data_IF_925565728320
#
_entry.id   IF_925565728320
#
_cell.length_a   1.000
_cell.length_b   1.000
_cell.length_c   1.000
_cell.angle_alpha   90.00
_cell.angle_beta   90.00
_cell.angle_gamma   90.00
#
_symmetry.space_group_name_H-M   'P 1'
#
loop_
_entity.id
_entity.type
_entity.pdbx_description
1 polymer ?
#
# COMPACT_ATOMS: atom_id res chain seq x y z
N UNK A 1 23.24 -14.61 -13.60
CA UNK A 1 22.03 -13.69 -14.04
C UNK A 1 21.70 -12.46 -13.24
N UNK A 2 22.38 -11.28 -12.66
CA UNK A 2 22.01 -10.33 -11.89
C UNK A 2 20.39 -9.85 -12.23
N UNK A 3 20.02 -10.38 -10.68
CA UNK A 3 18.20 -9.85 -10.73
C UNK A 3 18.56 -8.40 -10.82
N UNK A 4 17.09 -7.98 -11.48
CA UNK A 4 17.03 -6.69 -11.49
C UNK A 4 16.77 -6.18 -10.37
N UNK A 5 17.38 -4.06 -10.10
CA UNK A 5 16.73 -3.87 -8.60
C UNK A 5 15.18 -3.41 -9.18
N UNK A 6 15.01 -3.95 -7.64
CA UNK A 6 13.62 -4.16 -7.02
C UNK A 6 12.69 -2.51 -7.74
N UNK A 7 11.76 -2.23 -8.21
CA UNK A 7 11.58 -0.79 -8.91
C UNK A 7 11.02 -0.41 -7.20
N UNK A 8 10.70 -0.99 -6.08
CA UNK A 8 10.33 -0.37 -4.91
C UNK A 8 11.12 0.68 -4.34
N UNK A 9 10.98 1.43 -3.86
CA UNK A 9 11.98 2.56 -2.95
C UNK A 9 12.45 1.76 -1.79
N UNK A 10 13.69 1.84 -1.48
CA UNK A 10 14.01 1.35 0.02
C UNK A 10 13.24 1.85 1.28
N UNK A 11 12.73 1.39 1.98
CA UNK A 11 12.36 2.24 3.67
C UNK A 11 12.62 3.69 3.83
N UNK A 12 14.23 3.35 3.54
CA UNK A 12 14.56 4.73 3.91
C UNK A 12 14.85 5.70 2.93
N UNK A 13 14.17 5.62 1.71
CA UNK A 13 14.81 6.37 0.75
C UNK A 13 14.46 7.58 0.45
N UNK A 14 15.78 8.58 0.51
CA UNK A 14 15.74 9.68 0.43
C UNK A 14 15.88 11.02 -0.07
N UNK A 15 15.39 10.81 -1.64
CA UNK A 15 15.25 11.29 -3.16
C UNK A 15 14.45 12.16 -2.86
N UNK A 16 12.99 12.55 -1.73
CA UNK A 16 12.16 13.08 -1.45
C UNK A 16 12.31 14.24 0.03
N UNK A 17 13.60 14.94 -0.07
CA UNK A 17 13.94 15.29 1.50
C UNK A 17 12.24 15.60 2.56
N UNK A 18 11.64 16.22 1.79
CA UNK A 18 10.08 17.10 2.55
C UNK A 18 9.26 15.85 2.78
N UNK A 19 9.41 14.18 2.09
CA UNK A 19 8.45 13.42 2.54
C UNK A 19 9.16 12.60 3.53
N UNK A 20 10.71 12.16 3.10
CA UNK A 20 11.34 11.43 4.08
C UNK A 20 11.55 12.30 6.04
N UNK A 21 11.59 13.38 5.73
CA UNK A 21 11.37 14.19 7.02
C UNK A 21 9.93 14.10 7.42
N UNK A 22 9.23 13.72 6.87
CA UNK A 22 7.74 13.90 7.27
C UNK A 22 7.42 12.07 7.77
N UNK A 23 8.03 11.42 6.98
CA UNK A 23 8.45 10.18 7.56
C UNK A 23 8.67 9.61 8.92
N UNK A 24 9.77 10.48 8.92
CA UNK A 24 11.27 10.00 9.91
C UNK A 24 10.43 10.88 11.39
N UNK A 25 9.70 11.69 11.27
CA UNK A 25 9.00 12.32 12.44
C UNK A 25 8.07 11.59 13.16
N UNK A 26 7.29 11.15 11.98
CA UNK A 26 5.76 9.84 12.03
C UNK A 26 6.10 8.43 13.11
N UNK A 27 7.79 8.37 12.45
CA UNK A 27 8.22 7.18 13.14
C UNK A 27 8.53 7.34 14.70
N UNK A 28 9.16 8.55 14.84
CA UNK A 28 9.11 8.76 16.38
C UNK A 28 7.53 9.06 17.28
N UNK A 29 6.86 9.64 16.52
CA UNK A 29 5.57 9.78 17.13
C UNK A 29 4.47 8.31 17.38
N UNK A 30 4.76 7.43 16.07
CA UNK A 30 3.98 5.99 16.60
C UNK A 30 4.79 5.02 15.20
N UNK A 31 5.75 4.78 16.45
CA UNK A 31 6.73 3.94 16.27
C UNK A 31 6.13 2.21 15.29
N UNK A 32 5.05 2.16 15.79
CA UNK A 32 4.13 0.69 15.53
C UNK A 32 3.87 0.72 14.44
N UNK A 33 3.24 2.23 13.40
CA UNK A 33 3.33 2.31 12.29
C UNK A 33 3.92 1.96 11.37
N UNK A 34 3.57 1.74 10.02
CA UNK A 34 4.40 1.07 8.88
C UNK A 34 5.93 2.50 8.47
N UNK A 35 4.83 3.16 8.40
CA UNK A 35 5.96 4.74 7.90
C UNK A 35 7.03 4.04 7.27
N UNK A 36 6.65 4.06 5.53
CA UNK A 36 7.96 3.71 4.75
C UNK A 36 7.33 4.09 3.40
N UNK A 37 7.96 4.17 2.69
CA UNK A 37 7.34 3.57 1.15
C UNK A 37 6.31 2.71 1.08
N UNK A 38 4.95 2.70 0.58
CA UNK A 38 4.05 1.73 0.60
C UNK A 38 4.34 1.25 -0.47
N UNK A 39 4.63 -0.53 -0.07
CA UNK A 39 5.00 -1.28 -1.52
C UNK A 39 3.55 -1.40 -1.96
N UNK A 40 3.59 -1.85 -3.56
CA UNK A 40 2.65 -2.73 -4.36
C UNK A 40 1.47 -3.35 -3.77
N UNK A 41 0.60 -3.27 -4.03
CA UNK A 41 -0.61 -4.56 -3.57
C UNK A 41 -0.43 -5.52 -5.12
N UNK A 42 0.23 -6.66 -4.99
CA UNK A 42 -0.15 -7.70 -6.00
C UNK A 42 -0.97 -9.03 -5.59
N UNK A 43 -1.55 -8.94 -6.80
CA UNK A 43 -2.07 -10.83 -6.63
C UNK A 43 -1.36 -12.05 -5.97
N UNK A 44 -1.85 -12.60 -5.45
CA UNK A 44 -1.50 -14.30 -4.90
C UNK A 44 -0.60 -14.58 -5.81
N UNK A 45 -0.85 -14.32 -7.67
CA UNK A 45 -0.31 -14.97 -8.05
C UNK A 45 0.85 -14.36 -8.88
N UNK A 46 1.28 -13.07 -8.80
CA UNK A 46 2.41 -12.26 -9.56
C UNK A 46 1.96 -11.05 -9.94
N UNK A 47 3.09 -10.36 -10.38
CA UNK A 47 2.84 -9.24 -10.56
C UNK A 47 2.31 -9.93 -12.39
N UNK A 48 3.12 -10.82 -13.19
CA UNK A 48 2.91 -11.37 -14.79
C UNK A 48 1.58 -11.59 -14.75
N UNK A 49 0.48 -11.60 -13.56
CA UNK A 49 -0.92 -12.20 -13.87
C UNK A 49 -1.68 -10.89 -13.86
N UNK A 50 -0.63 -9.43 -13.44
CA UNK A 50 -2.34 -8.23 -13.43
C UNK A 50 -2.46 -7.78 -14.59
N UNK A 51 -3.51 -7.95 -14.59
CA UNK A 51 -4.57 -6.79 -15.99
C UNK A 51 -5.08 -5.79 -16.11
N UNK A 52 -4.98 -5.34 -14.82
CA UNK A 52 -5.56 -3.96 -14.49
C UNK A 52 -4.51 -3.34 -13.19
N UNK A 53 -4.01 -1.95 -13.81
CA UNK A 53 -3.35 -1.19 -12.56
C UNK A 53 -4.28 -0.28 -11.84
N UNK A 54 -4.43 0.19 -10.54
CA UNK A 54 -4.76 0.97 -10.34
C UNK A 54 -3.77 2.35 -9.39
N UNK A 55 -3.70 3.59 -10.09
CA UNK A 55 -2.55 4.18 -9.34
C UNK A 55 -2.76 5.42 -8.52
N UNK A 56 -3.04 5.27 -7.43
CA UNK A 56 -3.48 6.52 -6.57
C UNK A 56 -2.16 7.88 -6.69
N UNK A 57 -3.06 8.98 -5.73
CA UNK A 57 -2.16 10.07 -5.77
C UNK A 57 -1.04 9.59 -4.61
N UNK A 58 -1.07 9.39 -3.02
CA UNK A 58 -0.41 9.30 -2.38
C UNK A 58 -0.67 8.50 -1.09
N UNK A 59 0.31 8.22 -0.22
CA UNK A 59 -0.58 7.26 1.04
C UNK A 59 -1.34 8.48 1.83
N UNK A 60 -2.22 7.88 2.32
CA UNK A 60 -3.15 8.84 3.76
C UNK A 60 -2.10 8.56 4.84
N UNK A 61 -2.05 9.43 5.43
CA UNK A 61 -1.51 9.48 6.59
C UNK A 61 -1.92 8.61 7.79
N UNK A 62 -3.11 8.56 8.35
CA UNK A 62 -3.53 7.56 8.98
C UNK A 62 -4.61 6.17 7.80
N UNK A 63 -4.04 6.30 6.78
CA UNK A 63 -4.07 4.97 5.92
C UNK A 63 -3.19 4.17 5.84
N UNK A 64 -2.79 3.91 4.36
CA UNK A 64 -1.52 3.86 4.00
C UNK A 64 -0.43 3.80 4.48
N UNK A 65 0.08 4.85 5.05
CA UNK A 65 0.98 4.87 5.60
C UNK A 65 1.25 4.34 7.25
N UNK A 66 -0.17 4.33 7.52
CA UNK A 66 -0.38 3.79 8.62
C UNK A 66 -0.04 1.98 8.80
N UNK A 67 -0.95 1.43 7.84
CA UNK A 67 -1.06 0.47 7.66
C UNK A 67 -0.18 -0.46 6.91
N UNK A 68 0.41 0.26 5.65
CA UNK A 68 1.64 -0.37 5.07
C UNK A 68 0.80 -1.07 3.74
N UNK A 69 -0.61 -1.02 3.54
CA UNK A 69 -1.08 -1.07 2.32
C UNK A 69 -2.19 -0.39 1.85
N UNK A 70 -1.45 -0.52 0.33
CA UNK A 70 -2.54 0.78 -0.76
C UNK A 70 -3.67 0.60 -0.05
N UNK A 71 -4.29 1.83 -0.50
CA UNK A 71 -5.78 2.18 -0.02
C UNK A 71 -6.72 1.61 0.83
N UNK A 72 -5.64 1.25 2.15
CA UNK A 72 -6.16 0.78 3.71
C UNK A 72 -6.03 1.74 4.84
N UNK A 73 -7.13 1.16 5.52
CA UNK A 73 -7.54 2.21 7.03
C UNK A 73 -7.47 3.45 6.95
N UNK A 74 -8.62 3.79 5.47
CA UNK A 74 -9.14 5.39 5.49
C UNK A 74 -10.10 4.68 4.07
N UNK A 75 -11.09 6.16 4.22
CA UNK A 75 -12.73 5.57 3.65
C UNK A 75 -11.99 5.56 1.97
N UNK A 76 -10.86 5.67 1.47
CA UNK A 76 -10.86 5.35 -0.26
C UNK A 76 -10.61 4.11 -0.34
N UNK A 77 -10.66 3.27 0.72
CA UNK A 77 -10.15 1.40 0.45
C UNK A 77 -11.91 1.26 0.40
N UNK A 78 -12.92 1.56 1.89
CA UNK A 78 -14.39 1.32 1.53
C UNK A 78 -15.13 0.87 -0.13
N UNK A 79 -15.07 2.42 -0.86
CA UNK A 79 -15.24 2.49 -1.76
C UNK A 79 -14.27 1.42 -3.15
N UNK A 80 -12.63 1.44 -3.10
CA UNK A 80 -12.50 1.04 -4.38
C UNK A 80 -12.42 -0.25 -3.74
N UNK A 81 -11.92 -1.25 -2.80
CA UNK A 81 -12.29 -2.29 -2.92
C UNK A 81 -13.88 -3.22 -2.71
N UNK A 82 -14.83 -2.31 -2.00
CA UNK A 82 -16.05 -3.01 -2.52
C UNK A 82 -16.00 -2.58 -3.81
N UNK A 83 -15.60 -1.59 -4.72
CA UNK A 83 -16.45 -2.01 -6.42
C UNK A 83 -15.27 -3.13 -6.54
N UNK A 84 -14.16 -3.25 -6.31
CA UNK A 84 -13.11 -4.37 -6.98
C UNK A 84 -13.91 -5.62 -6.29
N UNK A 85 -14.51 -6.16 -5.58
CA UNK A 85 -15.76 -7.09 -4.67
C UNK A 85 -16.07 -7.35 -5.78
N UNK A 86 -17.18 -5.57 -6.07
CA UNK A 86 -18.63 -6.04 -6.52
C UNK A 86 -18.47 -6.55 -8.35
N UNK A 87 -17.60 -6.27 -9.17
CA UNK A 87 -17.02 -6.51 -10.51
C UNK A 87 -16.18 -7.65 -10.28
N UNK A 88 -15.68 -8.69 -9.47
CA UNK A 88 -15.03 -10.23 -9.38
C UNK A 88 -13.97 -10.06 -9.57
N UNK A 89 -13.09 -8.87 -9.10
CA UNK A 89 -12.06 -8.29 -9.41
C UNK A 89 -11.01 -8.09 -8.01
N UNK A 90 -11.50 -8.96 -6.66
CA UNK A 90 -11.01 -8.67 -5.41
C UNK A 90 -11.78 -10.01 -4.93
N UNK A 91 -11.60 -10.92 -3.76
CA UNK A 91 -12.06 -11.48 -2.82
C UNK A 91 -12.43 -11.45 -1.61
N UNK A 92 -13.45 -11.63 -1.16
CA UNK A 92 -13.55 -11.48 0.51
C UNK A 92 -14.44 -10.61 1.03
N UNK A 93 -13.58 -9.67 2.51
CA UNK A 93 -14.60 -9.08 2.93
C UNK A 93 -13.24 -7.77 2.80
N UNK A 94 -13.36 -6.62 2.67
CA UNK A 94 -12.65 -5.68 3.47
C UNK A 94 -12.70 -5.30 4.78
N UNK A 95 -11.73 -4.77 5.51
CA UNK A 95 -11.65 -4.56 6.83
C UNK A 95 -10.81 -3.37 7.12
N UNK A 96 -10.40 -2.63 6.16
CA UNK A 96 -9.76 -1.75 6.77
C UNK A 96 -8.80 -1.77 7.61
N UNK A 97 -8.22 -3.20 7.44
CA UNK A 97 -6.54 -3.87 8.26
C UNK A 97 -6.11 -4.54 7.09
N UNK A 98 -4.28 -4.51 7.18
CA UNK A 98 -3.45 -5.03 6.20
C UNK A 98 -3.69 -6.51 6.84
N UNK A 99 -4.14 -7.04 7.79
CA UNK A 99 -4.19 -8.90 7.94
C UNK A 99 -6.08 -9.07 7.69
N UNK A 100 -6.68 -8.52 7.43
CA UNK A 100 -7.81 -9.08 6.64
C UNK A 100 -8.04 -9.71 5.76
N UNK A 101 -7.50 -10.45 5.38
CA UNK A 101 -7.24 -11.43 4.26
C UNK A 101 -7.62 -11.51 3.27
N UNK A 102 -8.42 -10.18 2.43
CA UNK A 102 -8.63 -9.85 1.21
C UNK A 102 -7.39 -10.08 0.21
N UNK A 103 -7.83 -11.17 -1.04
CA UNK A 103 -7.04 -11.21 -1.93
C UNK A 103 -7.58 -10.60 -3.34
N UNK A 104 -6.68 -10.08 -3.77
CA UNK A 104 -6.53 -9.55 -5.17
C UNK A 104 -6.96 -10.39 -6.37
#
# INVERSE_FOLDING_TARGET
MSAAPSPEPDRDCPLCPRLHDFIAGWREREPSWFNAPVPTFLPPAGEASVRLLIVGLAPGLRGANRTGRPFTGDYAGDLLYGTLIAQGLARGEFKARPDDGLPL
#
